data_IF_605766494753
#
_entry.id   IF_605766494753
#
_cell.length_a   1.000
_cell.length_b   1.000
_cell.length_c   1.000
_cell.angle_alpha   90.00
_cell.angle_beta   90.00
_cell.angle_gamma   90.00
#
_symmetry.space_group_name_H-M   'P 1'
#
loop_
_entity.id
_entity.type
_entity.pdbx_description
1 polymer ?
#
# COMPACT_ATOMS: atom_id res chain seq x y z
N UNK A 1 -0.40 12.42 -2.09
CA UNK A 1 0.36 12.15 -3.73
C UNK A 1 -0.94 12.00 -4.73
N UNK A 2 -2.06 12.21 -4.27
CA UNK A 2 -3.04 12.09 -5.57
C UNK A 2 -3.42 10.23 -5.77
N UNK A 3 -3.15 9.48 -4.94
CA UNK A 3 -3.49 7.91 -5.47
C UNK A 3 -4.94 7.81 -4.82
N UNK A 4 -5.30 6.89 -5.38
CA UNK A 4 -6.73 5.99 -5.47
C UNK A 4 -6.06 5.17 -4.52
N UNK A 5 -6.94 5.37 -2.91
CA UNK A 5 -6.38 4.28 -2.45
C UNK A 5 -7.56 2.85 -2.31
N UNK A 6 -7.34 1.69 -2.22
CA UNK A 6 -7.93 0.68 -2.45
C UNK A 6 -8.33 -0.36 -1.01
N UNK A 7 -9.27 -0.44 -0.71
CA UNK A 7 -9.28 -1.60 0.19
C UNK A 7 -10.19 -2.71 0.24
N UNK A 8 -9.45 -3.69 0.85
CA UNK A 8 -9.51 -5.25 0.91
C UNK A 8 -10.68 -5.70 2.11
N UNK A 9 -11.75 -5.69 2.06
CA UNK A 9 -12.72 -6.26 3.34
C UNK A 9 -11.76 -7.87 3.36
N UNK A 10 -12.11 -8.16 4.96
CA UNK A 10 -13.11 -7.66 6.04
C UNK A 10 -11.58 -6.41 6.83
N UNK A 11 -12.43 -5.64 7.07
CA UNK A 11 -11.43 -4.40 7.50
C UNK A 11 -11.78 -4.53 8.95
N UNK A 12 -10.77 -4.39 9.48
CA UNK A 12 -10.70 -3.99 11.13
C UNK A 12 -11.52 -2.47 11.92
N UNK A 13 -12.07 -1.30 11.02
CA UNK A 13 -12.64 -0.84 11.06
C UNK A 13 -13.86 -0.34 10.30
N UNK A 14 -14.47 0.60 10.67
CA UNK A 14 -15.32 1.14 10.19
C UNK A 14 -15.50 2.75 9.13
N UNK A 15 -15.57 2.60 7.56
CA UNK A 15 -15.50 3.63 7.19
C UNK A 15 -15.93 4.10 6.81
N UNK A 16 -17.14 4.83 8.32
CA UNK A 16 -18.19 5.50 7.88
C UNK A 16 -17.64 7.06 8.80
N UNK A 17 -18.56 7.86 7.57
CA UNK A 17 -18.04 9.19 7.48
C UNK A 17 -18.19 10.45 9.15
N UNK A 18 -18.68 9.26 10.34
CA UNK A 18 -18.66 9.77 11.76
C UNK A 18 -17.30 9.29 12.32
N UNK A 19 -16.87 8.03 12.75
CA UNK A 19 -15.18 8.25 12.46
C UNK A 19 -14.57 8.95 12.02
N UNK A 20 -14.93 8.95 11.02
CA UNK A 20 -13.75 10.11 9.93
C UNK A 20 -13.17 11.15 9.75
N UNK A 21 -14.73 11.86 10.11
CA UNK A 21 -14.84 13.26 10.93
C UNK A 21 -14.18 13.82 12.59
N UNK A 22 -14.59 12.69 13.00
CA UNK A 22 -13.35 12.71 14.69
C UNK A 22 -12.05 12.19 14.66
N UNK A 23 -11.74 11.75 13.02
CA UNK A 23 -10.19 11.33 12.85
C UNK A 23 -9.44 12.82 12.25
N UNK A 24 -10.23 14.12 12.45
CA UNK A 24 -10.04 15.38 11.85
C UNK A 24 -9.29 15.15 10.05
N UNK A 25 -10.33 14.02 9.61
CA UNK A 25 -9.63 13.95 8.49
C UNK A 25 -10.26 15.22 7.30
N UNK A 26 -10.30 16.03 7.47
CA UNK A 26 -10.76 17.30 6.58
C UNK A 26 -10.64 16.76 4.89
N UNK A 27 -9.04 15.80 4.64
CA UNK A 27 -8.93 15.71 3.32
C UNK A 27 -9.80 14.50 3.01
N UNK A 28 -10.74 13.45 3.85
CA UNK A 28 -10.96 12.55 3.60
C UNK A 28 -11.96 12.59 2.13
N UNK A 29 -13.02 13.52 1.91
CA UNK A 29 -13.71 14.08 0.95
C UNK A 29 -12.88 14.35 -0.10
N UNK A 30 -11.64 14.37 0.13
CA UNK A 30 -11.57 14.85 -1.43
C UNK A 30 -10.22 13.33 -1.83
N UNK A 31 -10.42 12.03 -1.13
CA UNK A 31 -9.83 10.84 -1.22
C UNK A 31 -10.61 10.46 -2.43
N UNK A 32 -10.42 9.95 -3.21
CA UNK A 32 -10.70 8.75 -4.29
C UNK A 32 -10.10 7.36 -3.74
N UNK A 33 -11.58 6.65 -3.07
CA UNK A 33 -11.30 5.36 -2.14
C UNK A 33 -12.21 4.87 -2.82
N UNK A 34 -11.64 3.13 -2.89
CA UNK A 34 -13.30 1.93 -3.27
C UNK A 34 -12.59 0.86 -1.79
N UNK A 35 -13.66 0.19 -1.36
CA UNK A 35 -13.55 -1.01 -1.04
C UNK A 35 -14.25 -2.26 -2.06
N UNK A 36 -13.55 -3.20 -2.28
CA UNK A 36 -14.20 -4.38 -2.27
C UNK A 36 -13.89 -5.41 -1.33
N UNK A 37 -14.58 -6.85 -1.50
CA UNK A 37 -14.83 -7.38 -0.67
C UNK A 37 -14.08 -8.49 -0.73
N UNK A 38 -12.97 -9.05 -1.69
CA UNK A 38 -11.93 -9.80 -1.81
C UNK A 38 -11.01 -9.31 -2.18
N UNK A 39 -9.62 -10.15 -2.74
CA UNK A 39 -8.56 -9.87 -3.23
C UNK A 39 -8.46 -10.24 -4.82
N UNK A 40 -9.66 -11.00 -5.11
CA UNK A 40 -10.20 -12.20 -6.63
C UNK A 40 -10.50 -10.23 -7.52
N UNK A 41 -11.68 -9.69 -6.52
CA UNK A 41 -12.31 -8.73 -7.07
C UNK A 41 -11.45 -7.41 -7.46
N UNK A 42 -10.48 -7.25 -6.50
CA UNK A 42 -9.44 -5.94 -6.55
C UNK A 42 -8.61 -6.28 -7.97
N UNK A 43 -7.60 -7.69 -7.79
CA UNK A 43 -6.90 -7.67 -8.98
C UNK A 43 -7.61 -7.63 -10.62
N UNK A 44 -8.99 -7.73 -10.20
CA UNK A 44 -9.94 -7.70 -11.84
C UNK A 44 -9.87 -6.07 -12.11
N UNK A 45 -10.46 -5.42 -11.11
CA UNK A 45 -10.37 -4.09 -11.44
C UNK A 45 -9.53 -3.48 -11.98
N UNK A 46 -7.88 -3.74 -11.23
CA UNK A 46 -6.23 -3.40 -11.26
C UNK A 46 -5.58 -4.08 -12.50
N UNK A 47 -6.75 -4.83 -13.32
CA UNK A 47 -6.23 -5.57 -14.61
C UNK A 47 -5.17 -4.56 -15.35
N UNK A 48 -4.19 -5.62 -15.70
CA UNK A 48 -3.11 -4.34 -17.09
C UNK A 48 -2.48 -3.87 -15.54
N UNK A 49 -2.22 -3.01 -14.45
CA UNK A 49 -1.52 -2.45 -12.97
C UNK A 49 -0.98 -3.25 -13.25
N UNK A 50 0.61 -2.64 -12.81
CA UNK A 50 1.63 -3.38 -12.38
C UNK A 50 1.90 -2.79 -10.73
N UNK A 51 1.89 -3.96 -10.13
CA UNK A 51 1.66 -4.36 -8.42
C UNK A 51 2.75 -4.74 -7.69
N UNK A 52 3.41 -3.89 -6.77
CA UNK A 52 4.48 -3.81 -5.87
C UNK A 52 4.19 -4.29 -4.22
N UNK A 53 4.64 -5.55 -3.65
CA UNK A 53 3.95 -6.07 -2.68
C UNK A 53 4.93 -5.56 -1.68
N UNK A 54 4.26 -4.67 -0.57
CA UNK A 54 5.12 -4.51 0.91
C UNK A 54 5.14 -5.52 2.00
N UNK A 55 6.23 -5.78 2.06
CA UNK A 55 6.60 -7.07 2.33
C UNK A 55 8.06 -7.26 3.84
N UNK A 56 8.16 -7.27 5.05
CA UNK A 56 9.88 -7.25 5.37
C UNK A 56 10.54 -8.75 5.27
N UNK A 57 9.93 -9.96 4.89
CA UNK A 57 10.44 -11.15 3.96
C UNK A 57 11.20 -10.94 2.59
N UNK A 58 10.58 -9.53 2.01
CA UNK A 58 11.12 -9.40 0.36
C UNK A 58 12.79 -9.16 0.71
N UNK A 59 13.56 -9.26 -0.73
CA UNK A 59 15.43 -9.47 -0.36
C UNK A 59 15.18 -7.79 -0.77
N UNK A 60 14.86 -7.37 -2.40
CA UNK A 60 14.71 -6.00 -2.77
C UNK A 60 13.91 -4.72 -1.54
N UNK A 61 15.03 -3.76 -1.72
CA UNK A 61 14.56 -2.67 -1.33
C UNK A 61 13.55 -1.69 -2.17
N UNK A 62 13.01 -0.93 -1.64
CA UNK A 62 12.09 -0.27 -1.89
C UNK A 62 12.27 1.02 -3.36
N UNK A 63 13.88 1.44 -2.61
CA UNK A 63 14.53 2.21 -3.77
C UNK A 63 15.53 1.54 -4.77
N UNK A 64 15.50 0.69 -4.70
CA UNK A 64 15.94 -0.51 -5.63
C UNK A 64 14.52 -0.46 -7.01
N UNK A 65 13.62 -0.81 -6.87
CA UNK A 65 12.85 -0.23 -7.58
C UNK A 65 12.12 0.61 -8.54
N UNK A 66 12.18 0.67 -9.86
CA UNK A 66 11.72 1.66 -10.85
C UNK A 66 10.25 1.80 -10.92
N UNK A 67 9.64 2.61 -10.23
CA UNK A 67 8.23 3.23 -10.03
C UNK A 67 7.90 3.78 -11.51
N UNK A 68 6.44 3.17 -11.98
CA UNK A 68 5.53 4.16 -12.58
C UNK A 68 4.73 4.69 -12.42
N UNK A 69 3.95 5.42 -12.98
CA UNK A 69 2.86 6.12 -12.90
C UNK A 69 1.70 5.26 -13.18
N UNK A 70 0.76 4.90 -12.30
CA UNK A 70 -0.15 3.57 -12.34
C UNK A 70 0.15 2.58 -11.64
N UNK A 71 1.85 2.21 -11.28
CA UNK A 71 1.99 1.11 -10.47
C UNK A 71 0.57 1.21 -9.07
N UNK A 72 0.56 0.10 -8.52
CA UNK A 72 -0.41 -0.35 -7.40
C UNK A 72 0.67 -0.67 -6.39
N UNK A 73 0.66 -0.12 -5.51
CA UNK A 73 1.58 -0.43 -3.84
C UNK A 73 0.64 -1.23 -2.63
N UNK A 74 1.29 -2.03 -2.89
CA UNK A 74 0.27 -3.54 -1.84
C UNK A 74 0.90 -3.62 -0.34
N UNK A 75 -0.14 -3.39 0.46
CA UNK A 75 0.34 -3.58 1.57
C UNK A 75 -0.62 -4.20 2.76
N UNK A 76 -0.23 -5.34 3.32
CA UNK A 76 -0.74 -6.32 4.02
C UNK A 76 -1.51 -5.37 5.54
N UNK A 77 -2.40 -6.28 6.50
CA UNK A 77 -2.41 -5.60 7.91
C UNK A 77 -1.36 -5.51 8.68
N UNK A 78 -1.41 -4.65 9.77
CA UNK A 78 -0.41 -4.44 10.21
C UNK A 78 -0.17 -5.12 11.07
N UNK A 79 -0.88 -6.58 11.61
CA UNK A 79 -1.13 -7.16 12.26
C UNK A 79 -0.23 -8.48 11.92
N UNK A 80 -0.82 -8.81 10.36
CA UNK A 80 -0.29 -10.10 9.80
C UNK A 80 0.14 -9.82 8.44
N UNK A 81 0.84 -8.73 7.82
CA UNK A 81 0.93 -8.90 6.85
C UNK A 81 0.28 -8.97 5.80
N UNK A 82 0.79 -9.61 4.60
CA UNK A 82 0.59 -10.46 3.14
C UNK A 82 0.73 -11.62 3.42
N UNK A 83 -0.77 -12.38 2.77
CA UNK A 83 -0.41 -13.93 2.71
C UNK A 83 0.72 -14.16 2.30
N UNK A 84 1.03 -15.37 2.75
CA UNK A 84 2.53 -16.27 1.85
C UNK A 84 1.77 -16.43 0.07
N UNK A 85 0.86 -16.83 0.04
CA UNK A 85 1.14 -17.56 -1.12
C UNK A 85 0.78 -16.09 -2.21
N UNK A 86 0.50 -14.58 -1.73
CA UNK A 86 0.77 -13.84 -2.42
C UNK A 86 1.65 -12.94 -2.71
N UNK A 87 3.13 -13.17 -1.54
CA UNK A 87 4.38 -13.30 -1.40
C UNK A 87 4.88 -14.00 -2.47
N UNK A 88 4.55 -15.34 -2.41
CA UNK A 88 5.24 -16.53 -3.42
C UNK A 88 4.58 -16.20 -4.89
N UNK A 89 3.82 -15.81 -4.84
CA UNK A 89 3.15 -15.54 -6.83
C UNK A 89 4.02 -14.49 -7.24
N UNK A 90 3.82 -13.35 -6.28
CA UNK A 90 4.80 -12.08 -6.63
C UNK A 90 6.10 -11.86 -6.30
N UNK A 91 7.07 -12.90 -5.93
CA UNK A 91 8.20 -12.94 -5.20
C UNK A 91 9.65 -11.70 -5.89
N UNK A 92 8.97 -11.78 -7.21
CA UNK A 92 10.19 -10.70 -8.18
C UNK A 92 9.67 -9.74 -7.73
N UNK A 93 8.19 -9.11 -7.16
CA UNK A 93 7.88 -7.71 -7.41
C UNK A 93 7.75 -7.48 -5.92
N UNK A 94 8.33 -8.20 -4.90
CA UNK A 94 7.99 -7.91 -3.07
C UNK A 94 9.65 -7.17 -2.67
N UNK A 95 9.38 -5.76 -2.50
CA UNK A 95 9.49 -4.86 -1.91
C UNK A 95 9.82 -4.94 -0.23
N UNK A 96 10.61 -4.11 0.23
CA UNK A 96 10.69 -3.79 1.66
C UNK A 96 11.49 -2.66 2.15
N UNK A 97 11.50 -1.82 3.26
CA UNK A 97 12.27 -0.59 3.54
C UNK A 97 13.24 -1.27 4.15
N UNK A 98 14.32 -0.63 4.63
CA UNK A 98 15.49 -0.98 5.35
C UNK A 98 14.94 -1.14 6.89
N UNK A 99 15.34 -1.88 7.47
CA UNK A 99 15.15 -1.69 8.88
C UNK A 99 16.38 -2.71 9.43
N UNK A 100 16.49 -2.05 10.96
CA UNK A 100 17.50 -2.86 11.58
C UNK A 100 16.48 -4.14 12.21
N UNK A 101 17.66 -5.22 12.77
CA UNK A 101 16.86 -6.06 12.61
C UNK A 101 16.68 -6.44 14.23
N UNK A 102 16.91 -5.63 15.01
CA UNK A 102 16.20 -4.94 16.24
C UNK A 102 14.93 -4.33 16.61
N UNK A 103 14.28 -4.12 15.30
CA UNK A 103 13.83 -3.13 15.38
C UNK A 103 11.99 -4.22 14.74
N UNK A 104 10.96 -3.73 15.50
CA UNK A 104 9.29 -4.16 14.73
C UNK A 104 9.56 -3.29 13.52
N UNK A 105 8.93 -3.72 13.04
CA UNK A 105 7.92 -3.60 11.74
C UNK A 105 7.11 -1.86 11.68
N UNK A 106 7.74 -1.01 11.47
CA UNK A 106 7.39 0.27 11.01
C UNK A 106 5.78 0.28 11.14
N UNK A 107 4.98 1.20 11.93
CA UNK A 107 3.69 1.67 11.92
C UNK A 107 3.20 1.69 9.80
N UNK A 108 1.89 1.26 9.48
CA UNK A 108 1.38 0.66 8.20
C UNK A 108 1.68 1.92 7.48
N UNK A 109 1.01 3.07 8.11
CA UNK A 109 0.87 4.48 7.99
C UNK A 109 2.20 5.22 7.01
N UNK A 110 3.02 4.82 7.94
CA UNK A 110 4.59 5.10 7.93
C UNK A 110 5.37 4.63 6.92
N UNK A 111 5.17 3.37 6.79
CA UNK A 111 5.40 2.58 5.69
C UNK A 111 4.94 3.72 4.46
N UNK A 112 3.45 3.30 4.44
CA UNK A 112 2.83 3.55 2.72
C UNK A 112 3.49 4.92 3.09
N UNK A 113 3.79 5.94 3.58
CA UNK A 113 3.60 7.41 2.95
C UNK A 113 5.48 7.36 2.65
N UNK A 114 6.09 6.55 2.94
CA UNK A 114 7.95 6.52 2.73
C UNK A 114 7.63 6.09 1.67
N UNK A 115 6.89 4.77 1.22
CA UNK A 115 6.75 4.03 -0.24
C UNK A 115 6.42 5.61 -1.55
N UNK A 116 5.46 5.45 -0.90
CA UNK A 116 4.73 6.69 -1.83
C UNK A 116 5.41 7.53 -1.90
N UNK A 117 6.19 8.62 -0.74
CA UNK A 117 7.36 9.48 -1.75
C UNK A 117 8.28 9.28 -2.07
N UNK A 118 8.46 7.88 -1.93
CA UNK A 118 10.09 7.74 -2.92
C UNK A 118 9.35 7.49 -4.62
N UNK A 119 7.66 6.83 -4.81
CA UNK A 119 7.39 6.98 -5.89
C UNK A 119 7.52 8.29 -6.16
N UNK A 120 7.04 9.41 -5.62
CA UNK A 120 6.89 10.51 -5.71
C UNK A 120 8.15 11.21 -6.15
N UNK A 121 9.33 11.28 -5.81
CA UNK A 121 10.49 11.23 -5.43
C UNK A 121 10.94 11.09 -7.43
N UNK A 122 10.83 9.65 -7.69
CA UNK A 122 11.60 9.10 -8.64
C UNK A 122 10.64 9.72 -10.02
N UNK A 123 9.59 10.45 -9.69
CA UNK A 123 8.46 11.28 -11.00
C UNK A 123 9.17 12.51 -11.02
N UNK A 124 9.96 12.81 -9.57
CA UNK A 124 10.39 14.28 -10.23
C UNK A 124 9.65 15.32 -9.17
N UNK A 125 8.45 14.80 -8.24
CA UNK A 125 7.33 15.69 -7.48
C UNK A 125 6.29 15.23 -8.03
N UNK A 126 5.09 15.60 -7.76
CA UNK A 126 3.72 15.53 -7.79
C UNK A 126 3.18 16.20 -9.34
N UNK A 127 4.22 16.95 -10.03
CA UNK A 127 3.36 17.88 -11.41
C UNK A 127 3.28 16.61 -12.76
#
# INVERSE_FOLDING_TARGET
VGAKLWFVRPLGFRLDDRYLKRAGMDYWEHCDWEAVDDWTQLTERLAGHRMWLLTKFAERLVWEAEFERGDVLVFGSESRGLPESLREEHASRCLKLPMHEQVRSLNLASTVNTVAYEAVRQFGGLG
#
